data_IF_782383337819
#
_entry.id   IF_782383337819
#
_cell.length_a   1.000
_cell.length_b   1.000
_cell.length_c   1.000
_cell.angle_alpha   90.00
_cell.angle_beta   90.00
_cell.angle_gamma   90.00
#
_symmetry.space_group_name_H-M   'P 1'
#
loop_
_entity.id
_entity.type
_entity.pdbx_description
1 polymer ?
#
# COMPACT_ATOMS: atom_id res chain seq x y z
N UNK A 1 -18.18 8.34 -24.45
CA UNK A 1 -18.06 7.71 -25.77
C UNK A 1 -18.08 6.34 -24.71
N UNK A 2 -19.02 5.33 -25.70
CA UNK A 2 -19.60 4.28 -25.08
C UNK A 2 -18.61 3.31 -24.57
N UNK A 3 -17.37 3.34 -25.10
CA UNK A 3 -16.34 2.26 -25.03
C UNK A 3 -15.90 3.09 -22.80
N UNK A 4 -15.72 4.16 -23.03
CA UNK A 4 -15.76 4.71 -21.13
C UNK A 4 -16.82 4.41 -20.40
N UNK A 5 -17.94 4.58 -20.98
CA UNK A 5 -19.21 4.36 -20.23
C UNK A 5 -19.17 2.96 -19.59
N UNK A 6 -18.69 2.32 -20.45
CA UNK A 6 -18.70 0.63 -20.33
C UNK A 6 -17.62 0.16 -18.92
N UNK A 7 -16.67 0.82 -19.51
CA UNK A 7 -15.59 0.61 -18.09
C UNK A 7 -15.88 1.17 -17.01
N UNK A 8 -16.09 2.40 -17.14
CA UNK A 8 -17.23 3.14 -15.54
C UNK A 8 -17.72 2.35 -14.96
N UNK A 9 -19.20 1.26 -16.01
CA UNK A 9 -20.33 0.74 -15.43
C UNK A 9 -19.41 -0.58 -14.65
N UNK A 10 -18.60 -1.28 -15.55
CA UNK A 10 -17.73 -2.44 -15.13
C UNK A 10 -17.03 -2.04 -14.10
N UNK A 11 -16.15 -1.14 -13.57
CA UNK A 11 -15.25 -0.92 -12.44
C UNK A 11 -16.08 -0.41 -11.61
N UNK A 12 -17.58 0.24 -11.43
CA UNK A 12 -18.61 0.51 -10.11
C UNK A 12 -19.09 -0.99 -10.30
N UNK A 13 -19.45 -1.85 -10.32
CA UNK A 13 -19.66 -2.75 -10.13
C UNK A 13 -19.25 -3.89 -9.66
N UNK A 14 -16.87 -3.92 -10.15
CA UNK A 14 -16.46 -4.71 -9.62
C UNK A 14 -16.45 -3.93 -8.27
N UNK A 15 -16.08 -2.78 -7.84
CA UNK A 15 -16.03 -2.04 -6.59
C UNK A 15 -16.86 -2.43 -5.47
N UNK A 16 -18.28 -2.34 -5.80
CA UNK A 16 -19.14 -2.86 -5.33
C UNK A 16 -19.46 -4.24 -4.52
N UNK A 17 -19.18 -5.30 -5.61
CA UNK A 17 -18.65 -6.74 -5.16
C UNK A 17 -17.57 -6.76 -4.20
N UNK A 18 -16.46 -6.13 -4.81
CA UNK A 18 -15.49 -5.82 -3.39
C UNK A 18 -15.34 -5.45 -2.23
N UNK A 19 -16.36 -4.04 -2.06
CA UNK A 19 -16.66 -3.97 -0.99
C UNK A 19 -17.89 -4.94 0.08
N UNK A 20 -18.47 -5.72 -1.01
CA UNK A 20 -19.37 -6.39 0.10
C UNK A 20 -18.93 -7.72 0.44
N UNK A 21 -18.21 -7.84 -0.43
CA UNK A 21 -16.95 -9.01 -0.25
C UNK A 21 -16.70 -9.18 1.23
N UNK A 22 -15.32 -7.49 0.94
CA UNK A 22 -14.65 -7.28 2.28
C UNK A 22 -15.79 -7.24 3.75
N UNK A 23 -17.09 -6.82 3.38
CA UNK A 23 -17.69 -6.89 4.58
C UNK A 23 -18.81 -8.22 4.86
N UNK A 24 -19.04 -9.15 4.10
CA UNK A 24 -18.83 -10.85 4.40
C UNK A 24 -17.89 -11.53 5.36
N UNK A 25 -16.79 -10.69 4.53
CA UNK A 25 -15.15 -11.47 5.58
C UNK A 25 -15.13 -10.93 6.90
N UNK A 26 -15.50 -10.04 7.22
CA UNK A 26 -15.45 -8.92 7.99
C UNK A 26 -16.53 -9.59 9.13
N UNK A 27 -17.60 -10.70 8.94
CA UNK A 27 -18.63 -11.29 9.73
C UNK A 27 -17.85 -12.60 10.08
N UNK A 28 -17.08 -12.94 9.52
CA UNK A 28 -16.53 -14.26 9.78
C UNK A 28 -15.54 -14.39 10.84
N UNK A 29 -15.89 -15.71 11.89
CA UNK A 29 -15.39 -15.02 13.76
C UNK A 29 -14.39 -17.03 13.44
N UNK A 30 -13.59 -17.00 13.42
CA UNK A 30 -12.97 -17.86 13.79
C UNK A 30 -11.97 -17.66 15.57
N UNK A 31 -12.50 -18.88 16.25
CA UNK A 31 -12.13 -19.38 17.16
C UNK A 31 -10.94 -20.29 17.74
N UNK A 32 -10.13 -20.50 18.66
CA UNK A 32 -8.63 -21.24 19.03
C UNK A 32 -9.05 -22.62 18.66
N UNK A 33 -10.41 -23.03 18.49
CA UNK A 33 -10.83 -24.20 18.32
C UNK A 33 -11.07 -24.43 16.64
N UNK A 34 -10.75 -23.47 15.44
CA UNK A 34 -10.88 -23.90 14.49
C UNK A 34 -10.05 -24.70 13.95
N UNK A 35 -10.65 -25.51 12.70
CA UNK A 35 -10.32 -26.41 12.22
C UNK A 35 -8.51 -26.58 11.19
N UNK A 36 -8.00 -27.04 10.86
CA UNK A 36 -6.89 -26.76 9.88
C UNK A 36 -7.68 -26.82 8.28
N UNK A 37 -8.87 -26.78 8.45
CA UNK A 37 -9.39 -26.22 7.26
C UNK A 37 -9.47 -24.83 6.80
N UNK A 38 -10.50 -24.42 7.89
CA UNK A 38 -11.15 -23.31 8.47
C UNK A 38 -9.91 -22.23 8.36
N UNK A 39 -8.24 -22.38 8.73
CA UNK A 39 -7.46 -21.62 9.46
C UNK A 39 -6.45 -21.93 7.54
N UNK A 40 -6.69 -22.81 6.81
CA UNK A 40 -6.05 -22.67 5.65
C UNK A 40 -6.94 -22.12 4.53
N UNK A 41 -8.46 -22.05 4.82
CA UNK A 41 -9.26 -20.90 3.90
C UNK A 41 -8.92 -19.34 4.52
N UNK A 42 -8.73 -19.35 5.30
CA UNK A 42 -8.21 -17.97 6.19
C UNK A 42 -7.26 -17.73 5.40
N UNK A 43 -6.41 -18.07 5.64
CA UNK A 43 -5.09 -17.63 4.89
C UNK A 43 -4.95 -17.73 3.50
N UNK A 44 -5.66 -18.46 2.77
CA UNK A 44 -6.22 -18.26 1.45
C UNK A 44 -6.99 -17.20 0.97
N UNK A 45 -7.88 -16.50 1.99
CA UNK A 45 -8.35 -15.32 1.70
C UNK A 45 -7.77 -14.46 1.82
N UNK A 46 -6.83 -14.10 2.51
CA UNK A 46 -5.40 -13.32 3.16
C UNK A 46 -4.55 -13.18 1.96
N UNK A 47 -4.08 -13.98 1.24
CA UNK A 47 -3.12 -14.21 0.23
C UNK A 47 -3.99 -13.95 -1.45
N UNK A 48 -5.71 -13.94 -1.41
CA UNK A 48 -6.09 -13.58 -2.24
C UNK A 48 -6.38 -11.95 -2.23
N UNK A 49 -6.45 -11.32 -1.34
CA UNK A 49 -6.74 -10.37 -1.25
C UNK A 49 -5.06 -9.33 -1.50
N UNK A 50 -4.11 -9.93 -0.69
CA UNK A 50 -2.99 -9.35 -1.58
C UNK A 50 -2.69 -9.24 -3.41
N UNK A 51 -3.23 -10.59 -3.40
CA UNK A 51 -3.52 -10.36 -5.34
C UNK A 51 -4.32 -9.14 -5.79
N UNK A 52 -5.32 -8.85 -5.27
CA UNK A 52 -6.62 -8.26 -5.88
C UNK A 52 -5.50 -6.45 -5.45
N UNK A 53 -5.00 -6.86 -4.23
CA UNK A 53 -4.01 -5.33 -3.97
C UNK A 53 -2.97 -5.27 -5.18
N UNK A 54 -2.43 -5.80 -5.72
CA UNK A 54 -1.40 -6.20 -6.95
C UNK A 54 -2.54 -5.57 -8.13
N UNK A 55 -3.72 -6.45 -8.16
CA UNK A 55 -4.15 -5.32 -9.56
C UNK A 55 -5.11 -3.90 -9.57
N UNK A 56 -4.89 -3.83 -8.28
CA UNK A 56 -5.60 -2.47 -8.34
C UNK A 56 -4.91 -0.90 -7.97
N UNK A 57 -3.39 -1.61 -7.53
CA UNK A 57 -2.33 -0.84 -7.27
C UNK A 57 -2.51 0.37 -7.85
N UNK A 58 -2.40 0.89 -9.60
CA UNK A 58 -2.30 2.02 -9.89
C UNK A 58 -3.70 2.44 -10.78
N UNK A 59 -4.94 1.42 -9.99
CA UNK A 59 -6.25 1.58 -10.67
C UNK A 59 -7.42 3.04 -9.57
N UNK A 60 -7.06 2.94 -8.37
CA UNK A 60 -7.65 3.55 -7.53
C UNK A 60 -7.25 3.63 -6.00
N UNK A 61 -6.64 4.64 -5.88
CA UNK A 61 -5.74 4.60 -4.30
C UNK A 61 -6.57 4.40 -3.24
N UNK A 62 -8.07 4.82 -3.20
CA UNK A 62 -9.07 4.53 -2.16
C UNK A 62 -9.11 3.31 -2.01
N UNK A 63 -9.47 2.61 -3.08
CA UNK A 63 -9.96 1.31 -2.90
C UNK A 63 -8.88 0.16 -2.50
N UNK A 64 -7.48 0.72 -3.07
CA UNK A 64 -6.00 0.00 -3.07
C UNK A 64 -5.76 0.29 -1.47
N UNK A 65 -5.81 1.48 -0.38
CA UNK A 65 -5.61 1.72 0.52
C UNK A 65 -6.08 0.79 1.19
N UNK A 66 -7.75 0.42 1.38
CA UNK A 66 -8.91 0.12 1.69
C UNK A 66 -8.58 -1.66 1.92
N UNK A 67 -8.57 -1.61 0.69
CA UNK A 67 -8.04 -3.50 0.50
C UNK A 67 -6.62 -3.98 1.35
N UNK A 68 -5.51 -3.23 1.49
CA UNK A 68 -4.48 -3.22 1.99
C UNK A 68 -4.72 -2.92 3.48
N UNK A 69 -5.61 -1.88 3.92
CA UNK A 69 -6.43 -1.89 5.21
C UNK A 69 -6.75 -3.26 6.10
N UNK A 70 -7.54 -3.55 4.83
CA UNK A 70 -8.85 -4.89 5.61
C UNK A 70 -8.02 -6.49 5.67
N UNK A 71 -6.70 -6.28 4.42
CA UNK A 71 -5.74 -7.68 4.57
C UNK A 71 -4.63 -7.81 6.29
N UNK A 72 -4.23 -6.45 6.26
CA UNK A 72 -3.84 -6.40 7.63
C UNK A 72 -4.89 -6.49 8.54
N UNK A 73 -5.87 -6.09 8.37
CA UNK A 73 -6.83 -7.02 9.79
C UNK A 73 -6.99 -7.84 9.76
N UNK A 74 -7.04 -8.26 9.12
CA UNK A 74 -7.53 -9.64 9.09
C UNK A 74 -6.23 -10.30 9.54
N UNK A 75 -5.11 -10.41 8.78
CA UNK A 75 -4.13 -10.85 9.60
C UNK A 75 -3.67 -10.95 10.75
N UNK A 76 -3.99 -9.41 11.60
CA UNK A 76 -4.02 -9.46 12.79
C UNK A 76 -5.46 -10.16 13.71
N UNK A 77 -6.80 -10.41 13.25
CA UNK A 77 -7.64 -10.56 13.71
C UNK A 77 -7.81 -11.89 14.17
N UNK A 78 -6.83 -12.80 13.21
CA UNK A 78 -6.47 -13.96 13.13
C UNK A 78 -5.17 -14.66 13.54
N UNK A 79 -4.29 -13.75 13.92
CA UNK A 79 -2.93 -13.66 13.91
C UNK A 79 -2.83 -15.61 14.74
N UNK A 80 -2.56 -15.34 16.42
CA UNK A 80 -2.36 -16.74 16.53
C UNK A 80 -2.84 -18.09 15.78
N UNK A 81 -3.95 -18.24 14.81
CA UNK A 81 -3.74 -19.19 13.74
C UNK A 81 -3.41 -19.19 12.76
N UNK A 82 -2.73 -17.57 11.69
CA UNK A 82 -2.61 -17.58 10.77
C UNK A 82 -0.76 -17.33 10.76
N UNK A 83 -0.25 -16.73 11.58
CA UNK A 83 1.26 -16.45 11.58
C UNK A 83 2.42 -17.33 10.90
N UNK A 84 2.03 -18.49 11.65
CA UNK A 84 2.75 -19.59 10.69
C UNK A 84 2.60 -20.39 9.88
N UNK A 85 1.33 -19.62 8.97
CA UNK A 85 0.75 -19.90 7.98
C UNK A 85 0.81 -18.79 7.09
N UNK A 86 1.06 -17.74 7.02
CA UNK A 86 1.18 -16.72 6.00
C UNK A 86 2.89 -16.62 5.19
N UNK A 87 2.45 -16.47 4.00
CA UNK A 87 3.85 -15.98 3.39
C UNK A 87 4.29 -14.35 3.33
N UNK A 88 4.76 -14.39 4.70
CA UNK A 88 4.99 -12.98 4.73
C UNK A 88 5.93 -12.05 4.16
N UNK A 89 6.79 -13.23 3.23
CA UNK A 89 7.65 -12.27 2.34
C UNK A 89 6.81 -11.55 1.24
N UNK A 90 5.86 -12.09 0.68
CA UNK A 90 4.85 -11.76 -0.37
C UNK A 90 4.80 -10.42 0.16
N UNK A 91 3.75 -10.19 1.49
CA UNK A 91 2.31 -9.29 2.06
C UNK A 91 3.84 -8.18 2.08
N UNK A 92 5.42 -8.33 2.78
CA UNK A 92 6.28 -7.57 3.00
C UNK A 92 7.13 -6.83 1.84
N UNK A 93 7.04 -8.10 0.74
CA UNK A 93 7.26 -7.26 -0.59
C UNK A 93 6.10 -6.25 -0.73
N UNK A 94 4.82 -6.91 -1.20
CA UNK A 94 3.94 -6.08 -1.68
C UNK A 94 3.47 -4.54 -0.97
N UNK A 95 3.78 -4.54 0.45
CA UNK A 95 3.98 -3.50 1.29
C UNK A 95 5.60 -2.87 0.94
N UNK A 96 6.23 -3.10 0.33
CA UNK A 96 7.49 -2.20 -0.12
C UNK A 96 7.53 -1.97 -0.66
N UNK A 97 6.82 -2.47 -1.84
CA UNK A 97 7.18 -2.19 -3.77
C UNK A 97 5.69 -0.95 -3.93
N UNK A 98 4.69 -1.07 -3.00
CA UNK A 98 3.69 -0.25 -3.38
C UNK A 98 4.16 1.30 -2.19
N UNK A 99 4.84 1.12 -1.52
CA UNK A 99 5.25 2.45 -0.70
C UNK A 99 6.23 2.79 -1.99
N UNK A 100 7.08 2.17 -2.29
CA UNK A 100 8.46 2.53 -3.07
C UNK A 100 7.91 3.36 -4.71
N UNK A 101 6.57 2.48 -4.46
CA UNK A 101 6.11 3.14 -5.94
C UNK A 101 5.21 4.42 -5.85
N UNK A 102 4.55 4.45 -4.54
CA UNK A 102 4.22 5.75 -3.91
C UNK A 102 4.97 6.95 -4.09
N UNK A 103 5.91 6.58 -3.28
CA UNK A 103 7.50 7.41 -3.74
C UNK A 103 7.77 8.27 -4.33
N UNK A 104 8.07 7.23 -5.76
CA UNK A 104 8.92 7.58 -6.78
C UNK A 104 7.38 8.22 -7.43
N UNK A 105 6.38 7.99 -7.24
CA UNK A 105 5.42 9.16 -8.26
C UNK A 105 5.43 10.52 -8.22
N UNK A 106 5.36 10.62 -6.55
CA UNK A 106 5.63 11.72 -5.31
C UNK A 106 6.86 12.45 -6.20
N UNK A 107 8.09 11.61 -6.24
CA UNK A 107 8.98 12.32 -6.42
C UNK A 107 8.97 13.04 -8.07
N UNK A 108 8.76 12.35 -8.92
CA UNK A 108 8.27 12.51 -9.92
C UNK A 108 7.66 13.86 -10.25
N UNK A 109 6.40 13.40 -9.38
CA UNK A 109 5.32 14.63 -9.42
C UNK A 109 6.01 16.14 -9.38
N UNK A 110 7.12 15.89 -7.85
CA UNK A 110 7.92 17.27 -7.25
C UNK A 110 8.61 18.03 -8.55
N UNK A 111 9.19 16.97 -8.70
CA UNK A 111 10.19 17.40 -10.13
C UNK A 111 9.67 18.15 -11.25
N UNK A 112 8.14 17.48 -11.85
CA UNK A 112 7.66 18.20 -12.47
C UNK A 112 6.97 19.65 -12.67
N UNK A 113 6.35 19.33 -10.99
CA UNK A 113 6.14 20.67 -10.86
C UNK A 113 7.15 21.58 -10.73
N UNK A 114 8.42 21.37 -10.38
CA UNK A 114 9.52 22.54 -10.24
C UNK A 114 9.82 22.78 -11.82
N UNK A 115 10.01 21.80 -12.40
CA UNK A 115 10.39 22.29 -13.55
C UNK A 115 9.22 23.33 -14.60
N UNK A 116 8.03 22.70 -14.60
CA UNK A 116 6.81 23.50 -14.62
C UNK A 116 6.66 25.33 -13.81
N UNK A 117 7.47 25.39 -12.48
CA UNK A 117 6.97 26.72 -11.67
C UNK A 117 6.28 26.72 -10.95
N UNK A 118 5.55 25.59 -11.29
CA UNK A 118 4.16 25.20 -9.94
C UNK A 118 4.50 25.37 -8.71
N UNK A 119 5.43 25.55 -7.91
CA UNK A 119 5.49 25.13 -6.95
C UNK A 119 4.78 26.01 -5.46
N UNK A 120 4.90 26.82 -6.14
CA UNK A 120 3.64 27.75 -4.90
C UNK A 120 1.93 27.74 -4.86
N UNK A 121 1.48 26.58 -6.45
CA UNK A 121 0.38 26.77 -6.98
C UNK A 121 -0.23 25.61 -6.18
N UNK A 122 -0.32 25.54 -4.69
CA UNK A 122 -0.79 24.11 -3.94
C UNK A 122 -2.76 24.19 -4.54
N UNK A 123 -3.11 24.65 -5.47
CA UNK A 123 -4.94 24.17 -6.03
C UNK A 123 -4.57 23.79 -6.98
N UNK A 124 -3.78 23.54 -7.69
CA UNK A 124 -2.77 23.02 -9.26
C UNK A 124 -3.42 21.35 -8.61
N UNK A 125 -3.87 20.54 -10.15
CA UNK A 125 -3.86 19.32 -9.92
C UNK A 125 -3.05 18.17 -9.59
N UNK A 126 -1.90 19.09 -10.45
CA UNK A 126 -0.10 18.27 -9.94
C UNK A 126 -0.20 18.21 -8.30
N UNK A 127 -0.34 18.97 -7.96
CA UNK A 127 0.61 19.27 -6.44
C UNK A 127 -1.11 18.27 -5.81
N UNK A 128 -2.45 18.36 -6.40
CA UNK A 128 -3.48 17.32 -5.75
C UNK A 128 -3.08 15.98 -5.94
N UNK A 129 -2.25 15.70 -6.83
CA UNK A 129 -2.21 14.20 -7.02
C UNK A 129 -1.06 13.89 -6.23
N UNK A 130 -0.14 14.94 -6.18
CA UNK A 130 1.28 14.56 -5.16
C UNK A 130 1.06 14.29 -3.88
N UNK A 131 0.02 15.47 -3.19
CA UNK A 131 -0.34 14.92 -1.88
C UNK A 131 -1.30 13.76 -1.96
N UNK A 132 -2.11 13.32 -2.68
CA UNK A 132 -2.20 11.80 -2.93
C UNK A 132 -1.34 10.94 -2.62
N UNK A 133 -0.54 10.51 -3.22
CA UNK A 133 1.03 9.83 -3.31
C UNK A 133 1.49 9.62 -1.99
N UNK A 134 1.35 11.23 -1.57
CA UNK A 134 2.15 11.48 0.25
C UNK A 134 1.39 10.76 1.38
N UNK A 135 -0.20 10.99 0.83
CA UNK A 135 -0.73 9.90 1.70
C UNK A 135 -0.21 8.60 1.61
N UNK A 136 -0.18 8.48 0.32
CA UNK A 136 -0.24 6.76 0.07
C UNK A 136 1.26 6.27 0.94
N UNK A 137 2.71 7.04 0.65
CA UNK A 137 3.29 6.87 1.46
C UNK A 137 3.49 6.54 2.66
N UNK A 138 2.75 7.86 3.51
CA UNK A 138 2.64 7.86 5.25
C UNK A 138 1.37 6.41 5.39
N UNK A 139 0.59 6.17 4.72
CA UNK A 139 -0.54 4.90 5.00
C UNK A 139 0.72 3.71 4.75
N UNK A 140 1.78 3.66 3.44
CA UNK A 140 2.15 2.49 3.08
C UNK A 140 3.44 2.19 4.62
N UNK A 141 4.27 3.37 4.79
CA UNK A 141 5.40 3.37 6.26
C UNK A 141 4.63 2.87 7.54
N UNK A 142 3.39 3.62 7.87
CA UNK A 142 2.45 3.02 9.04
C UNK A 142 2.30 1.68 8.95
N UNK A 143 1.93 0.85 7.98
CA UNK A 143 1.18 -0.21 7.60
C UNK A 143 2.56 -1.14 7.82
N UNK A 144 3.72 -0.78 7.48
CA UNK A 144 5.25 -1.52 7.47
C UNK A 144 5.35 -1.34 8.94
N UNK A 145 5.53 -0.53 9.72
CA UNK A 145 6.11 -0.67 10.80
C UNK A 145 5.21 -1.45 11.04
N UNK A 146 3.83 -0.99 11.33
CA UNK A 146 2.97 -1.74 12.23
C UNK A 146 2.58 -3.23 11.95
N UNK A 147 2.99 -3.71 10.90
CA UNK A 147 3.30 -5.08 10.35
C UNK A 147 4.35 -5.85 10.91
N UNK A 148 5.51 -5.03 11.11
CA UNK A 148 7.13 -5.53 11.80
C UNK A 148 6.92 -5.67 13.15
N UNK A 149 6.19 -4.78 13.73
CA UNK A 149 5.40 -4.96 14.99
C UNK A 149 4.68 -5.87 15.70
N UNK A 150 4.14 -6.47 14.69
CA UNK A 150 3.10 -7.65 14.83
C UNK A 150 3.23 -8.94 14.70
N UNK A 151 3.83 -9.15 13.79
CA UNK A 151 5.05 -9.94 13.22
C UNK A 151 6.37 -10.45 13.49
N UNK A 152 6.42 -9.89 14.05
CA UNK A 152 8.52 -9.50 14.59
C UNK A 152 8.85 -10.64 14.01
N UNK A 153 8.80 -11.83 14.79
CA UNK A 153 9.72 -13.04 14.64
C UNK A 153 9.70 -13.71 13.40
N UNK A 154 8.77 -13.65 12.72
CA UNK A 154 8.77 -14.53 10.54
C UNK A 154 9.10 -12.82 10.12
N UNK A 155 8.91 -11.39 10.79
CA UNK A 155 9.43 -10.39 9.98
C UNK A 155 11.25 -10.39 9.99
N UNK A 156 12.06 -11.05 10.53
CA UNK A 156 13.02 -10.70 10.60
C UNK A 156 13.74 -11.61 9.72
N UNK A 157 13.21 -12.56 8.96
CA UNK A 157 13.70 -13.05 7.94
C UNK A 157 14.36 -12.33 6.62
N UNK A 158 13.04 -11.04 6.75
CA UNK A 158 12.75 -9.88 5.68
C UNK A 158 13.65 -9.10 5.67
N UNK A 159 14.63 -8.45 5.99
CA UNK A 159 15.54 -7.50 6.84
C UNK A 159 15.92 -6.92 6.04
N UNK A 160 16.62 -7.39 4.85
CA UNK A 160 17.04 -7.21 3.67
C UNK A 160 16.02 -6.40 2.68
N UNK A 161 14.88 -6.73 3.01
CA UNK A 161 14.19 -5.66 1.86
C UNK A 161 13.80 -4.20 2.69
N UNK A 162 13.60 -4.48 3.59
CA UNK A 162 13.19 -2.93 4.64
C UNK A 162 14.91 -1.87 4.38
N UNK A 163 15.73 -2.65 4.14
CA UNK A 163 17.64 -2.37 4.33
C UNK A 163 17.36 -1.71 2.85
N UNK A 164 16.87 -2.47 1.76
CA UNK A 164 16.83 -2.16 0.78
C UNK A 164 15.79 -1.15 0.10
N UNK A 165 14.39 -0.94 0.79
CA UNK A 165 13.18 0.02 0.85
C UNK A 165 14.23 1.19 1.18
N UNK A 166 14.61 1.37 2.29
CA UNK A 166 15.09 2.60 2.95
C UNK A 166 16.68 2.98 2.75
N UNK A 167 16.91 2.18 1.58
CA UNK A 167 18.34 2.46 0.75
C UNK A 167 17.76 3.20 -0.48
N UNK A 168 16.83 3.10 -1.39
CA UNK A 168 15.82 3.91 -2.35
C UNK A 168 15.53 5.07 -2.02
N UNK A 169 14.30 4.92 -0.44
CA UNK A 169 14.48 6.34 -0.39
C UNK A 169 15.43 6.79 -0.09
N UNK A 170 16.17 6.98 0.66
CA UNK A 170 16.75 8.10 1.62
C UNK A 170 18.17 8.37 0.07
N UNK A 171 18.49 7.65 -1.03
CA UNK A 171 19.39 7.70 -2.54
C UNK A 171 18.25 9.26 -3.11
N UNK A 172 16.95 9.20 -2.84
CA UNK A 172 16.28 10.20 -3.32
C UNK A 172 16.39 11.47 -3.11
N UNK A 173 17.12 11.68 -1.08
CA UNK A 173 17.29 12.77 -0.28
C UNK A 173 18.76 13.11 -0.50
N UNK A 174 19.25 14.46 -0.51
CA UNK A 174 20.59 14.94 0.06
C UNK A 174 21.20 14.38 1.04
N UNK A 175 22.37 14.09 1.36
CA UNK A 175 23.68 14.26 0.27
C UNK A 175 23.41 13.64 -0.75
N UNK A 176 22.63 13.13 -1.03
CA UNK A 176 23.06 11.92 -2.57
C UNK A 176 23.08 12.83 -3.42
N UNK A 177 23.97 12.71 -4.38
CA UNK A 177 24.30 13.31 -5.94
C UNK A 177 23.31 12.70 -7.00
N UNK A 178 22.92 11.50 -6.84
CA UNK A 178 21.42 11.13 -7.46
C UNK A 178 20.49 11.61 -7.01
N UNK A 179 20.39 12.83 -5.83
CA UNK A 179 18.59 13.27 -5.53
C UNK A 179 18.20 14.57 -6.38
N UNK A 180 17.24 13.88 -6.99
CA UNK A 180 16.01 15.06 -7.60
C UNK A 180 16.80 16.44 -6.77
N UNK A 181 16.68 17.52 -7.40
CA UNK A 181 16.24 18.78 -6.88
C UNK A 181 15.14 19.41 -6.39
N UNK A 182 14.27 18.73 -4.92
CA UNK A 182 13.47 18.68 -4.67
C UNK A 182 13.34 19.85 -4.08
N UNK A 183 11.66 20.45 -4.58
CA UNK A 183 11.63 21.94 -2.95
C UNK A 183 11.76 21.75 -1.84
N UNK A 184 12.00 22.42 -0.72
CA UNK A 184 12.29 22.22 0.45
C UNK A 184 10.97 21.70 1.10
N UNK A 185 9.65 22.29 0.57
CA UNK A 185 8.15 22.29 1.10
C UNK A 185 7.87 20.76 0.64
N UNK A 186 7.93 20.54 -0.22
CA UNK A 186 7.32 19.57 -0.96
C UNK A 186 8.53 18.08 -0.49
N UNK A 187 9.83 17.99 -0.48
CA UNK A 187 10.68 17.59 0.37
C UNK A 187 10.48 17.41 2.04
N UNK A 188 9.99 18.20 2.51
CA UNK A 188 9.41 18.59 3.84
C UNK A 188 8.03 17.55 3.63
N UNK A 189 7.30 17.46 3.14
CA UNK A 189 5.78 16.71 3.27
C UNK A 189 5.85 14.95 2.58
N UNK A 190 7.29 15.14 2.29
CA UNK A 190 7.48 13.40 1.96
C UNK A 190 7.98 12.77 3.18
N UNK A 191 9.01 13.55 3.76
CA UNK A 191 9.53 13.48 5.25
C UNK A 191 8.89 13.15 6.72
N UNK A 192 7.58 13.16 6.56
CA UNK A 192 6.93 13.78 7.94
C UNK A 192 6.02 12.28 7.51
#
# INVERSE_FOLDING_TARGET
>A
SLVADLLQGLFKEAFSLQKSLLELLDRISLDSSASEVEVSDIVTVIHGLLDICSIISNLDMALHANTWKFLIKQSLKYQSLVEEHLHHGDIINGLCDNFLASFDNSVELAEQMQRAELQELTQSPEYKLFQKHAKMCRFFANTVVHYIKEFKYFVTKHCRNFHQLYLQIISKFPPSISAPALPSALAGELNA
#
